data_IF_012124650236
#
_entry.id   IF_012124650236
#
_cell.length_a   1.000
_cell.length_b   1.000
_cell.length_c   1.000
_cell.angle_alpha   90.00
_cell.angle_beta   90.00
_cell.angle_gamma   90.00
#
_symmetry.space_group_name_H-M   'P 1'
#
loop_
_entity.id
_entity.type
_entity.pdbx_description
1 polymer ?
#
# COMPACT_ATOMS: atom_id res chain seq x y z
N UNK A 1 -5.04 -13.04 -5.26
CA UNK A 1 -4.97 -14.69 -4.38
C UNK A 1 -5.94 -14.91 -3.22
N UNK A 2 -6.71 -16.22 -3.02
CA UNK A 2 -7.42 -16.37 -2.26
C UNK A 2 -6.75 -16.12 -1.04
N UNK A 3 -5.91 -16.17 -0.51
CA UNK A 3 -5.36 -16.05 0.50
C UNK A 3 -4.80 -14.46 1.07
N UNK A 4 -4.93 -13.44 -0.04
CA UNK A 4 -4.99 -12.14 0.30
C UNK A 4 -6.48 -12.08 0.88
N UNK A 5 -7.38 -12.78 0.21
CA UNK A 5 -8.99 -12.26 0.54
C UNK A 5 -9.16 -12.82 1.78
N UNK A 6 -8.59 -14.06 2.69
CA UNK A 6 -9.05 -14.63 3.42
C UNK A 6 -8.50 -13.40 5.14
N UNK A 7 -6.84 -13.27 4.82
CA UNK A 7 -6.75 -11.91 5.48
C UNK A 7 -7.21 -10.46 5.39
N UNK A 8 -7.93 -10.22 4.27
CA UNK A 8 -8.83 -9.22 4.48
C UNK A 8 -10.24 -9.24 5.24
N UNK A 9 -10.53 -10.70 5.52
CA UNK A 9 -12.19 -11.39 6.07
C UNK A 9 -12.15 -10.97 7.50
N UNK A 10 -10.50 -11.18 8.18
CA UNK A 10 -10.68 -11.89 9.66
C UNK A 10 -10.07 -10.87 10.63
N UNK A 11 -8.82 -9.44 10.03
CA UNK A 11 -8.00 -8.80 10.87
C UNK A 11 -8.29 -7.78 10.63
N UNK A 12 -8.77 -6.68 9.53
CA UNK A 12 -8.54 -5.81 9.14
C UNK A 12 -9.03 -5.40 7.89
N UNK A 13 -10.11 -4.18 7.90
CA UNK A 13 -10.94 -3.90 6.43
C UNK A 13 -9.74 -3.30 5.49
N UNK A 14 -9.21 -3.59 4.49
CA UNK A 14 -8.14 -3.43 3.63
C UNK A 14 -8.80 -3.61 2.54
N UNK A 15 -8.61 -3.30 1.53
CA UNK A 15 -8.16 -3.58 0.00
C UNK A 15 -7.43 -2.94 -0.55
N UNK A 16 -7.05 -3.68 -2.06
CA UNK A 16 -6.00 -3.92 -3.06
C UNK A 16 -7.26 -3.19 -4.14
N UNK A 17 -6.61 -1.60 -4.74
CA UNK A 17 -7.34 -1.40 -5.93
C UNK A 17 -6.55 -1.26 -7.35
N UNK A 18 -7.21 -2.03 -8.19
CA UNK A 18 -6.09 -1.50 -9.22
C UNK A 18 -6.69 -0.10 -9.84
N UNK A 19 -6.11 1.02 -10.06
CA UNK A 19 -7.05 2.03 -11.01
C UNK A 19 -6.94 1.82 -12.33
N UNK A 20 -8.09 2.77 -12.57
CA UNK A 20 -8.99 2.80 -13.99
C UNK A 20 -8.10 3.82 -14.76
N UNK A 21 -7.99 4.39 -16.15
CA UNK A 21 -7.47 5.19 -16.67
C UNK A 21 -7.46 6.80 -16.07
N UNK A 22 -8.41 6.81 -15.81
CA UNK A 22 -9.14 8.19 -15.36
C UNK A 22 -8.45 8.70 -14.01
N UNK A 23 -7.70 7.79 -12.68
CA UNK A 23 -7.39 7.78 -11.61
C UNK A 23 -5.68 7.68 -11.63
N UNK A 24 -5.18 7.44 -12.78
CA UNK A 24 -4.03 7.23 -12.75
C UNK A 24 -3.19 8.15 -13.20
N UNK A 25 -1.97 8.51 -12.64
CA UNK A 25 -0.88 9.39 -13.42
C UNK A 25 -0.76 9.02 -14.96
N UNK A 26 -1.00 10.17 -15.36
CA UNK A 26 -0.64 9.80 -17.22
C UNK A 26 1.17 9.58 -17.62
N UNK A 27 2.03 9.26 -16.20
CA UNK A 27 3.48 8.57 -16.53
C UNK A 27 3.01 7.25 -15.83
N UNK A 28 2.29 6.43 -15.51
CA UNK A 28 2.15 4.97 -15.07
C UNK A 28 1.07 4.35 -16.16
N UNK A 29 1.82 2.96 -16.44
CA UNK A 29 1.02 2.40 -17.10
C UNK A 29 0.44 1.64 -15.93
N UNK A 30 0.29 0.87 -14.67
CA UNK A 30 -0.21 0.17 -14.04
C UNK A 30 -0.01 0.75 -12.58
N UNK A 31 -0.88 0.77 -11.85
CA UNK A 31 -1.00 1.55 -10.57
C UNK A 31 -1.87 0.01 -9.61
N UNK A 32 -1.76 0.27 -8.75
CA UNK A 32 -2.73 -0.23 -7.33
C UNK A 32 -2.17 0.57 -6.23
N UNK A 33 -3.17 0.78 -5.09
CA UNK A 33 -3.63 1.24 -4.17
C UNK A 33 -4.01 0.52 -2.68
N UNK A 34 -3.63 0.57 -2.17
CA UNK A 34 -3.72 -0.10 -0.80
C UNK A 34 -4.24 0.72 0.02
N UNK A 35 -5.86 0.58 0.33
CA UNK A 35 -6.47 1.50 1.16
C UNK A 35 -7.04 0.42 2.23
N UNK A 36 -7.55 1.26 3.52
CA UNK A 36 -7.92 0.94 4.62
C UNK A 36 -9.17 1.80 4.97
N UNK A 37 -10.08 1.16 5.64
CA UNK A 37 -11.57 1.39 5.93
C UNK A 37 -11.19 2.42 7.08
N UNK A 38 -11.71 3.75 7.14
CA UNK A 38 -11.87 4.80 8.27
C UNK A 38 -12.82 5.00 8.67
N UNK A 39 -13.55 3.79 10.17
CA UNK A 39 -14.88 3.66 10.77
C UNK A 39 -14.98 5.28 10.88
N UNK A 40 -14.48 6.33 11.49
CA UNK A 40 -14.73 7.66 11.79
C UNK A 40 -15.34 8.41 10.65
N UNK A 41 -14.62 8.26 9.36
CA UNK A 41 -14.81 8.53 7.95
C UNK A 41 -16.28 7.95 7.19
N UNK A 42 -16.67 6.51 7.79
CA UNK A 42 -17.09 5.83 6.89
C UNK A 42 -16.73 5.76 5.19
N UNK A 43 -15.26 6.04 4.94
CA UNK A 43 -14.74 5.54 3.99
C UNK A 43 -13.19 4.97 3.25
N UNK A 44 -12.98 4.29 2.26
CA UNK A 44 -11.65 3.90 2.16
C UNK A 44 -11.03 5.34 1.77
N UNK A 45 -9.53 4.81 2.61
CA UNK A 45 -8.16 6.20 2.44
C UNK A 45 -6.97 5.13 2.13
N UNK A 46 -6.05 5.59 0.90
CA UNK A 46 -5.09 5.46 0.72
C UNK A 46 -4.25 5.58 1.85
N UNK A 47 -3.26 4.33 1.76
CA UNK A 47 -2.40 3.88 2.66
C UNK A 47 -1.20 3.93 2.12
N UNK A 48 -0.83 3.21 0.63
CA UNK A 48 -0.12 3.19 -0.05
C UNK A 48 0.11 3.10 -1.19
N UNK A 49 0.11 3.56 -1.98
CA UNK A 49 0.29 3.74 -4.01
C UNK A 49 1.69 3.09 -4.28
N UNK A 50 1.29 1.63 -5.37
CA UNK A 50 2.36 1.14 -6.29
C UNK A 50 2.11 1.66 -7.76
N UNK A 51 3.03 1.54 -8.45
CA UNK A 51 2.68 2.00 -10.06
C UNK A 51 4.41 1.58 -10.78
N UNK A 52 3.58 1.03 -11.85
CA UNK A 52 4.91 0.54 -12.45
C UNK A 52 4.80 2.02 -14.07
N UNK A 53 5.65 2.29 -13.97
CA UNK A 53 5.91 3.55 -15.35
C UNK A 53 7.16 2.98 -16.31
N UNK A 54 7.32 1.87 -16.66
CA UNK A 54 7.44 1.01 -17.67
C UNK A 54 8.96 2.07 -17.90
N UNK A 55 9.03 2.46 -19.51
CA UNK A 55 10.31 3.20 -19.70
C UNK A 55 10.24 4.56 -19.39
N UNK A 56 8.81 5.30 -19.27
CA UNK A 56 8.59 6.80 -18.79
C UNK A 56 9.84 7.62 -18.09
N UNK A 57 10.08 7.17 -16.81
CA UNK A 57 10.65 7.83 -16.20
C UNK A 57 12.47 7.55 -16.99
N UNK A 58 12.52 6.43 -16.84
CA UNK A 58 13.90 5.77 -17.54
C UNK A 58 14.34 6.61 -18.79
N UNK A 59 13.10 6.88 -19.73
CA UNK A 59 13.76 7.85 -20.76
C UNK A 59 14.84 9.44 -20.59
N UNK A 60 13.18 9.98 -19.54
CA UNK A 60 13.79 11.39 -19.17
C UNK A 60 15.37 11.36 -18.18
N UNK A 61 15.43 10.02 -17.48
CA UNK A 61 16.17 10.21 -16.66
C UNK A 61 17.53 9.78 -17.43
N UNK A 62 17.86 9.14 -18.67
CA UNK A 62 18.55 8.48 -19.32
C UNK A 62 19.06 7.01 -19.04
N UNK A 63 18.29 7.00 -18.12
CA UNK A 63 18.68 5.58 -17.29
C UNK A 63 18.69 4.29 -18.21
N UNK A 64 19.87 3.80 -18.55
CA UNK A 64 19.87 2.44 -19.33
C UNK A 64 20.39 1.64 -18.71
N UNK A 65 19.93 0.17 -19.14
CA UNK A 65 21.24 -0.73 -18.99
C UNK A 65 21.85 -1.67 -20.02
N UNK A 66 22.95 -2.66 -19.98
CA UNK A 66 23.51 -3.35 -20.73
C UNK A 66 22.52 -4.68 -20.93
N UNK A 67 21.99 -5.43 -21.94
CA UNK A 67 21.24 -6.74 -21.79
C UNK A 67 22.46 -7.54 -21.86
N UNK A 68 21.82 -9.06 -21.73
CA UNK A 68 23.09 -10.21 -21.69
C UNK A 68 23.79 -10.26 -23.16
N UNK A 69 23.09 -9.57 -24.39
CA UNK A 69 23.81 -9.22 -25.74
C UNK A 69 24.73 -8.16 -25.85
N UNK A 70 24.45 -7.38 -24.97
CA UNK A 70 25.56 -6.05 -24.44
C UNK A 70 24.74 -5.16 -25.60
N UNK A 71 23.51 -5.10 -25.96
CA UNK A 71 22.84 -3.81 -26.70
C UNK A 71 22.24 -3.31 -25.59
N UNK A 72 22.29 -2.24 -25.67
CA UNK A 72 21.63 -0.54 -24.23
C UNK A 72 20.26 -0.80 -24.80
N UNK A 73 19.99 -0.96 -23.28
CA UNK A 73 18.11 -0.97 -23.07
C UNK A 73 17.72 0.14 -22.30
N UNK A 74 16.93 0.78 -22.29
CA UNK A 74 15.83 1.85 -21.44
C UNK A 74 15.65 0.84 -20.33
N UNK A 75 16.07 1.41 -18.96
CA UNK A 75 15.35 0.80 -18.30
C UNK A 75 13.61 0.61 -17.66
N UNK A 76 12.90 0.31 -16.20
CA UNK A 76 11.74 0.41 -16.04
C UNK A 76 11.94 0.60 -14.71
N UNK A 77 11.05 1.18 -14.40
CA UNK A 77 10.73 1.95 -13.28
C UNK A 77 9.66 1.44 -12.62
N UNK A 78 9.77 1.04 -10.77
CA UNK A 78 8.78 0.85 -10.39
C UNK A 78 8.69 2.61 -8.83
N UNK A 79 7.51 2.44 -8.65
CA UNK A 79 7.44 3.63 -7.69
C UNK A 79 6.42 2.87 -6.73
N UNK A 80 6.68 3.33 -5.00
CA UNK A 80 6.09 2.71 -4.29
C UNK A 80 6.04 3.37 -2.76
N UNK A 81 4.94 3.77 -2.31
CA UNK A 81 5.33 4.65 -1.14
C UNK A 81 4.73 3.20 0.23
N UNK A 82 5.50 3.10 1.14
CA UNK A 82 5.90 1.90 1.75
C UNK A 82 4.48 2.15 2.75
N UNK A 83 4.11 2.81 3.06
CA UNK A 83 3.05 3.05 4.36
C UNK A 83 2.86 4.42 4.43
N UNK A 84 1.30 5.12 4.41
CA UNK A 84 1.10 6.67 4.91
C UNK A 84 1.10 6.18 6.90
N UNK A 85 1.68 6.34 7.38
CA UNK A 85 1.84 6.28 8.65
C UNK A 85 0.74 6.91 9.88
N UNK A 86 0.41 8.19 9.28
CA UNK A 86 -0.69 9.08 9.72
C UNK A 86 -1.95 7.83 9.76
N UNK A 87 -2.08 7.91 8.35
CA UNK A 87 -3.90 7.34 8.15
C UNK A 87 -3.28 5.30 9.10
N UNK A 88 -2.26 5.03 8.81
CA UNK A 88 -2.24 3.31 9.20
C UNK A 88 -2.42 3.92 10.86
N UNK A 89 -2.02 4.43 11.54
CA UNK A 89 -2.32 4.53 13.34
C UNK A 89 -3.77 5.01 13.52
N UNK A 90 -3.92 5.89 12.88
CA UNK A 90 -5.46 6.13 12.93
C UNK A 90 -6.15 4.90 12.68
N UNK A 91 -6.28 4.55 11.15
CA UNK A 91 -6.87 3.01 11.15
C UNK A 91 -6.65 1.87 12.27
N UNK A 92 -5.43 2.13 12.98
CA UNK A 92 -5.56 1.14 14.09
C UNK A 92 -6.11 0.95 14.93
N UNK A 93 -6.19 2.57 15.55
CA UNK A 93 -6.73 2.78 16.82
C UNK A 93 -8.34 3.26 15.98
N UNK A 94 -8.96 3.59 15.68
CA UNK A 94 -10.36 3.40 15.09
C UNK A 94 -10.82 1.52 14.60
N UNK A 95 -10.42 0.64 14.26
CA UNK A 95 -10.89 -0.38 13.82
C UNK A 95 -10.51 -1.36 14.96
N UNK A 96 -9.75 -1.22 16.32
CA UNK A 96 -9.55 -1.99 17.32
C UNK A 96 -10.18 -1.65 18.62
N UNK A 97 -10.81 -0.71 18.18
CA UNK A 97 -11.76 -0.37 19.88
C UNK A 97 -12.90 -1.04 20.45
N UNK A 98 -12.54 -1.54 21.73
CA UNK A 98 -13.27 -2.48 22.73
C UNK A 98 -13.62 -1.71 23.67
N UNK A 99 -14.55 -2.60 24.35
CA UNK A 99 -14.92 -1.66 25.50
C UNK A 99 -13.72 -1.30 27.11
N UNK A 100 -13.08 -2.32 26.85
CA UNK A 100 -11.40 -2.15 27.73
C UNK A 100 -10.98 -1.63 27.43
N UNK A 101 -10.48 -0.89 26.11
CA UNK A 101 -9.34 0.25 25.36
C UNK A 101 -9.13 -0.17 24.27
N UNK A 102 -8.15 -0.04 23.46
CA UNK A 102 -7.78 -0.22 21.91
C UNK A 102 -6.93 -1.41 21.68
N UNK A 103 -7.35 -2.66 21.05
CA UNK A 103 -6.57 -3.98 21.08
C UNK A 103 -5.68 -3.69 19.89
N UNK A 104 -4.30 -4.01 20.73
CA UNK A 104 -2.83 -4.25 19.69
C UNK A 104 -3.39 -5.25 18.52
N UNK A 105 -2.59 -5.15 17.07
CA UNK A 105 -2.98 -6.35 16.36
C UNK A 105 -1.63 -7.56 16.80
N UNK A 106 -2.25 -8.60 16.97
CA UNK A 106 -1.35 -9.67 17.78
C UNK A 106 0.19 -9.88 17.00
N UNK A 107 0.66 -9.44 15.17
CA UNK A 107 1.46 -9.32 14.56
C UNK A 107 2.42 -7.92 15.01
N UNK A 108 1.62 -6.96 16.03
CA UNK A 108 2.28 -5.52 16.43
C UNK A 108 2.69 -5.86 18.26
N UNK A 109 2.39 -7.06 18.54
CA UNK A 109 2.37 -7.34 20.01
C UNK A 109 4.26 -7.45 20.67
N UNK A 110 5.10 -8.02 19.65
CA UNK A 110 6.07 -7.94 19.92
C UNK A 110 6.73 -6.61 19.67
N UNK A 111 6.85 -5.84 19.19
CA UNK A 111 7.37 -4.51 18.84
C UNK A 111 6.70 -3.48 20.09
N UNK A 112 5.47 -3.52 20.23
CA UNK A 112 4.56 -2.67 21.26
C UNK A 112 4.92 -3.27 23.24
N UNK A 113 5.42 -4.19 22.78
CA UNK A 113 5.49 -4.74 24.45
C UNK A 113 4.49 -4.73 25.25
N UNK A 114 3.10 -4.77 24.50
CA UNK A 114 1.56 -4.44 25.43
C UNK A 114 0.85 -4.75 24.23
N UNK A 115 -0.34 -5.67 24.68
CA UNK A 115 -1.80 -6.11 23.84
C UNK A 115 -2.37 -4.60 23.76
N UNK A 116 -3.20 -3.87 24.41
CA UNK A 116 -4.10 -3.07 24.96
C UNK A 116 -3.36 -1.92 24.95
N UNK A 117 -4.05 -0.91 24.64
CA UNK A 117 -4.03 0.97 25.20
C UNK A 117 -5.18 0.91 26.43
N UNK A 118 -4.94 1.07 27.15
CA UNK A 118 -6.16 1.68 28.35
C UNK A 118 -6.47 3.54 28.19
#
# INVERSE_FOLDING_TARGET
>A
SRRQRQMCIRDRPYRILRLCGGDMSFTSALTYDFEVYSEAQKRWLEVSSVSNFESFQANRLKLRYKDADKKTQLAHTLNGSSLALPRIVAALLENFQTPEGIRIPEALIPYTGFDIIK
#
